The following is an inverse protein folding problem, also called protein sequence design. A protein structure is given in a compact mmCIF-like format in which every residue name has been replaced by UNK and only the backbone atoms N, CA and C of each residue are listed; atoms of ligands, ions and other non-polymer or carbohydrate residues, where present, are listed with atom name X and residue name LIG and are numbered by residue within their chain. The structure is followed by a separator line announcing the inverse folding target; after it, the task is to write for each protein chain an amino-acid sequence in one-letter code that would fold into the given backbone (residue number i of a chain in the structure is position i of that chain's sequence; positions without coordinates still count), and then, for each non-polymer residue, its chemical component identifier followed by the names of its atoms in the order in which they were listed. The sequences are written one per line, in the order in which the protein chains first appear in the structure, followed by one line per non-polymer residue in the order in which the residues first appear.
data_IF_879811313504
#
_entry.id   IF_879811313504
#
_cell.length_a   1.000
_cell.length_b   1.000
_cell.length_c   1.000
_cell.angle_alpha   90.00
_cell.angle_beta   90.00
_cell.angle_gamma   90.00
#
_symmetry.space_group_name_H-M   'P 1'
#
loop_
_entity.id
_entity.type
_entity.pdbx_description
1 polymer ?
#
# COMPACT_ATOMS: atom_id res chain seq x y z
N UNK A 1 -12.67 5.64 -11.30
CA UNK A 1 -12.41 6.56 -10.34
C UNK A 1 -12.92 6.69 -9.11
N UNK A 2 -12.51 6.40 -8.16
CA UNK A 2 -13.04 6.53 -6.06
C UNK A 2 -12.44 7.84 -6.20
N UNK A 3 -12.44 7.84 -4.83
CA UNK A 3 -12.14 9.43 -3.96
C UNK A 3 -10.84 9.43 -3.69
N UNK A 4 -10.31 7.72 -3.47
CA UNK A 4 -8.52 7.36 -3.58
C UNK A 4 -7.99 7.09 -4.63
N UNK A 5 -8.21 6.95 -5.70
CA UNK A 5 -7.98 6.22 -6.95
C UNK A 5 -8.71 6.15 -8.34
N UNK A 6 -7.43 6.40 -9.55
CA UNK A 6 -7.90 6.34 -10.77
C UNK A 6 -6.71 5.10 -11.63
N UNK A 7 -7.67 5.27 -12.55
CA UNK A 7 -6.58 4.22 -13.39
C UNK A 7 -6.19 5.45 -14.68
N UNK A 8 -5.13 5.02 -15.32
CA UNK A 8 -4.38 6.39 -15.87
C UNK A 8 -3.64 5.07 -16.74
N UNK A 9 -3.70 5.25 -18.16
CA UNK A 9 -3.29 4.61 -19.70
C UNK A 9 -2.54 5.96 -19.71
N UNK A 10 -1.40 5.26 -20.56
CA UNK A 10 -0.15 6.22 -20.84
C UNK A 10 0.27 5.25 -22.30
N UNK A 11 0.24 6.22 -23.06
CA UNK A 11 0.32 6.00 -24.75
C UNK A 11 1.58 6.12 -25.36
N UNK A 12 2.51 5.22 -25.70
CA UNK A 12 4.01 5.96 -25.95
C UNK A 12 3.60 6.25 -27.70
N UNK A 13 4.21 7.64 -28.35
CA UNK A 13 3.76 7.47 -29.81
C UNK A 13 4.94 6.54 -30.55
N UNK A 14 6.14 6.77 -29.72
CA UNK A 14 7.36 6.11 -30.02
C UNK A 14 7.43 4.83 -29.47
N UNK A 15 7.76 3.67 -30.29
CA UNK A 15 8.04 2.24 -29.31
C UNK A 15 9.32 1.75 -28.48
N UNK A 16 10.21 2.93 -29.31
CA UNK A 16 11.36 2.99 -28.49
C UNK A 16 11.37 3.37 -26.81
N UNK A 17 10.46 4.46 -27.34
CA UNK A 17 10.53 5.39 -25.69
C UNK A 17 11.15 4.58 -24.16
N UNK A 18 11.67 5.19 -23.75
CA UNK A 18 12.21 4.96 -22.15
C UNK A 18 11.73 5.55 -21.29
N UNK A 19 11.06 5.78 -20.68
CA UNK A 19 9.78 6.82 -19.91
C UNK A 19 9.39 6.52 -18.75
N UNK A 20 9.29 7.62 -17.88
CA UNK A 20 8.90 7.63 -16.68
C UNK A 20 7.35 8.44 -16.68
N UNK A 21 6.27 8.41 -16.41
CA UNK A 21 5.29 8.80 -15.81
C UNK A 21 4.53 8.56 -14.37
N UNK A 22 3.79 9.41 -14.11
CA UNK A 22 2.99 9.64 -12.99
C UNK A 22 2.12 10.68 -13.06
N UNK A 23 1.40 11.02 -11.63
CA UNK A 23 0.25 11.93 -11.30
C UNK A 23 1.18 12.98 -10.26
N UNK A 24 0.61 14.44 -11.14
CA UNK A 24 0.98 15.47 -9.83
C UNK A 24 -0.01 15.96 -9.40
N UNK A 25 -0.52 16.81 -8.68
CA UNK A 25 -1.33 17.71 -7.94
C UNK A 25 -1.28 18.76 -8.64
N UNK A 26 -2.51 19.43 -8.54
CA UNK A 26 -2.79 20.74 -9.75
C UNK A 26 -1.90 22.06 -8.75
N UNK A 27 -1.80 21.84 -7.29
CA UNK A 27 -0.62 22.53 -6.61
C UNK A 27 0.91 22.47 -6.84
N UNK A 28 1.62 21.16 -7.15
CA UNK A 28 2.82 21.02 -7.91
C UNK A 28 2.46 21.57 -9.04
N UNK A 29 1.54 21.19 -10.20
CA UNK A 29 1.51 21.27 -11.75
C UNK A 29 1.25 23.16 -11.73
N UNK A 30 0.74 23.98 -10.59
CA UNK A 30 1.35 25.30 -10.76
C UNK A 30 2.23 25.84 -10.87
N UNK A 31 3.23 25.17 -9.46
CA UNK A 31 4.47 25.62 -9.18
C UNK A 31 5.51 25.50 -9.98
N UNK A 32 5.47 24.12 -10.65
CA UNK A 32 6.11 23.76 -11.55
C UNK A 32 5.84 24.53 -12.83
N UNK A 33 4.81 24.84 -13.13
CA UNK A 33 4.35 25.62 -14.48
C UNK A 33 4.43 25.61 -15.89
N UNK A 34 5.12 23.74 -15.80
CA UNK A 34 5.70 23.31 -17.05
C UNK A 34 7.09 24.20 -17.03
N UNK A 35 7.97 24.39 -16.58
CA UNK A 35 9.08 24.93 -16.42
C UNK A 35 10.03 23.03 -16.55
N UNK A 36 10.53 22.79 -17.69
CA UNK A 36 11.86 21.87 -17.41
C UNK A 36 12.54 21.35 -16.23
N UNK A 37 13.36 22.74 -16.17
CA UNK A 37 14.30 22.30 -15.15
C UNK A 37 13.58 22.27 -13.68
N UNK A 38 12.39 22.87 -13.49
CA UNK A 38 11.79 22.76 -12.23
C UNK A 38 11.29 20.81 -12.11
N UNK A 39 10.72 20.54 -13.44
CA UNK A 39 10.13 19.30 -13.52
C UNK A 39 11.42 18.13 -12.91
N UNK A 40 12.11 18.63 -13.48
CA UNK A 40 13.55 17.59 -13.84
C UNK A 40 13.92 17.85 -12.47
N UNK A 41 13.64 19.23 -11.44
CA UNK A 41 14.50 18.81 -10.41
C UNK A 41 13.36 18.32 -9.46
N UNK A 42 12.51 18.11 -9.32
CA UNK A 42 11.13 17.84 -8.62
C UNK A 42 11.29 16.20 -8.90
N UNK A 43 11.04 15.49 -9.36
CA UNK A 43 11.46 14.24 -10.44
C UNK A 43 12.27 13.83 -9.40
N UNK A 44 13.73 14.57 -9.41
CA UNK A 44 15.06 13.61 -9.22
C UNK A 44 14.51 13.90 -7.49
N UNK A 45 14.66 14.95 -6.84
CA UNK A 45 13.97 14.95 -5.45
C UNK A 45 13.17 13.26 -5.20
N UNK A 46 12.18 13.28 -5.70
CA UNK A 46 10.96 12.67 -5.61
C UNK A 46 11.49 11.19 -5.42
N UNK A 47 12.13 10.84 -6.67
CA UNK A 47 12.87 9.58 -6.90
C UNK A 47 14.03 9.09 -5.54
N UNK A 48 14.94 10.24 -5.28
CA UNK A 48 15.54 10.15 -4.52
C UNK A 48 14.99 9.61 -2.87
N UNK A 49 14.15 11.02 -2.24
CA UNK A 49 13.28 9.99 -1.59
C UNK A 49 12.69 9.09 -1.19
N UNK A 50 11.79 8.43 -2.47
CA UNK A 50 10.94 6.88 -2.58
C UNK A 50 12.48 6.45 -2.73
N UNK A 51 13.37 6.18 -3.35
CA UNK A 51 14.37 5.41 -3.23
C UNK A 51 15.09 5.07 -1.52
N UNK A 52 14.95 6.79 -0.99
CA UNK A 52 15.43 6.40 0.46
C UNK A 52 14.63 5.62 1.31
N UNK A 53 13.14 6.03 1.11
CA UNK A 53 11.86 5.39 1.94
C UNK A 53 11.45 3.82 2.10
N UNK A 54 12.21 3.42 0.28
CA UNK A 54 11.83 2.01 0.37
C UNK A 54 13.55 0.79 0.62
N UNK A 55 14.32 1.82 0.90
CA UNK A 55 15.54 1.11 1.23
C UNK A 55 16.70 1.33 2.15
N UNK A 56 15.43 2.31 2.73
CA UNK A 56 16.49 2.67 4.29
C UNK A 56 18.08 2.61 3.98
N UNK A 57 19.06 2.30 4.90
CA UNK A 57 20.37 2.27 4.91
C UNK A 57 20.87 1.90 3.78
N UNK A 58 20.17 0.81 3.28
CA UNK A 58 20.70 0.08 2.39
C UNK A 58 20.60 0.96 0.66
N UNK A 59 19.74 1.90 0.96
CA UNK A 59 19.84 2.90 -0.44
C UNK A 59 21.33 3.71 -1.28
N UNK A 60 22.53 3.73 -0.01
CA UNK A 60 23.72 3.15 -0.67
C UNK A 60 23.89 2.35 -1.63
N UNK A 61 23.40 0.92 -1.71
CA UNK A 61 23.49 -0.07 -2.66
C UNK A 61 22.73 0.35 -3.75
N UNK A 62 21.72 1.14 -4.18
CA UNK A 62 21.08 1.24 -5.09
C UNK A 62 21.29 2.72 -5.63
N UNK A 63 21.91 2.88 -6.76
CA UNK A 63 22.30 4.50 -6.66
C UNK A 63 21.17 5.11 -7.42
N UNK A 64 21.01 6.32 -7.49
CA UNK A 64 19.46 7.02 -7.86
C UNK A 64 19.30 6.75 -9.30
N UNK A 65 20.22 6.89 -10.09
CA UNK A 65 20.39 6.18 -11.85
C UNK A 65 19.36 4.95 -12.14
N UNK A 66 20.20 3.98 -11.05
CA UNK A 66 19.57 2.53 -11.15
C UNK A 66 17.98 2.32 -10.88
N UNK A 67 17.77 3.44 -9.77
CA UNK A 67 16.45 3.13 -8.77
C UNK A 67 15.59 3.76 -10.32
N UNK A 68 16.02 5.18 -10.59
CA UNK A 68 14.75 5.90 -11.88
C UNK A 68 14.23 4.94 -12.75
N UNK A 69 15.67 3.71 -13.44
CA UNK A 69 15.70 3.24 -14.29
C UNK A 69 14.52 2.08 -13.78
N UNK A 70 14.57 1.44 -12.89
CA UNK A 70 13.50 0.47 -12.26
C UNK A 70 12.39 0.53 -12.39
N UNK A 71 12.12 2.12 -12.09
CA UNK A 71 10.65 3.18 -12.04
C UNK A 71 10.06 3.20 -13.79
N UNK A 72 10.69 3.31 -14.64
CA UNK A 72 10.37 3.52 -16.03
C UNK A 72 10.02 2.45 -16.83
N UNK A 73 8.95 2.61 -17.70
CA UNK A 73 8.34 2.04 -18.50
C UNK A 73 8.69 1.53 -20.23
N UNK A 74 8.81 0.67 -20.75
CA UNK A 74 9.48 0.32 -22.22
C UNK A 74 8.02 0.60 -23.60
N UNK A 75 8.34 1.38 -23.73
CA UNK A 75 7.42 1.71 -25.04
C UNK A 75 6.90 0.68 -25.95
N UNK A 76 7.77 -0.46 -26.32
CA UNK A 76 7.86 -1.66 -26.88
C UNK A 76 6.40 -2.47 -26.42
N UNK A 77 5.75 -2.46 -25.01
CA UNK A 77 5.29 -3.18 -24.09
C UNK A 77 4.00 -2.70 -24.92
N UNK A 78 4.06 -1.09 -25.23
CA UNK A 78 2.30 -0.64 -25.63
C UNK A 78 2.37 -0.14 -24.90
N UNK A 79 0.77 0.48 -24.63
CA UNK A 79 0.34 1.08 -24.05
C UNK A 79 0.89 0.70 -22.14
N UNK A 80 0.73 1.64 -21.03
CA UNK A 80 1.33 1.41 -19.77
C UNK A 80 0.15 1.55 -19.03
N UNK A 81 -0.35 1.04 -17.86
CA UNK A 81 -1.62 1.53 -17.03
C UNK A 81 -1.19 0.85 -15.91
N UNK A 82 -1.78 2.25 -14.88
CA UNK A 82 -1.48 1.71 -13.27
C UNK A 82 -3.10 2.19 -12.60
N UNK A 83 -3.53 1.36 -11.89
CA UNK A 83 -4.20 2.05 -10.97
C UNK A 83 -3.89 2.58 -9.98
N UNK A 84 -4.14 3.94 -9.57
CA UNK A 84 -3.30 4.57 -8.42
C UNK A 84 -4.25 3.98 -7.20
N UNK A 85 -4.30 4.16 -5.96
CA UNK A 85 -5.21 3.57 -4.66
C UNK A 85 -5.06 4.30 -3.38
N UNK A 86 -4.12 5.25 -3.89
CA UNK A 86 -4.01 6.08 -2.16
C UNK A 86 -3.65 7.41 -2.51
N UNK A 87 -4.71 8.22 -3.87
CA UNK A 87 -4.58 9.98 -3.99
C UNK A 87 -5.69 10.44 -2.79
N UNK A 88 -5.70 11.00 -2.81
CA UNK A 88 -6.96 12.36 -1.94
C UNK A 88 -7.84 12.56 -2.56
N UNK A 89 -8.68 12.86 -1.67
CA UNK A 89 -10.03 12.97 -2.14
C UNK A 89 -10.27 14.10 -2.54
N UNK A 90 -11.14 14.69 -3.50
CA UNK A 90 -11.74 15.92 -3.87
C UNK A 90 -10.35 16.88 -4.87
N UNK A 91 -9.10 16.06 -5.47
CA UNK A 91 -8.11 16.59 -5.37
C UNK A 91 -7.82 16.42 -6.35
N UNK A 92 -7.28 17.47 -7.65
CA UNK A 92 -6.91 17.21 -9.06
C UNK A 92 -5.72 17.12 -9.38
N UNK A 93 -5.48 16.13 -10.03
CA UNK A 93 -4.04 15.41 -10.81
C UNK A 93 -4.52 15.88 -11.83
N UNK A 94 -3.03 16.24 -12.72
CA UNK A 94 -2.17 15.92 -13.89
C UNK A 94 -1.24 14.93 -14.08
N UNK A 95 -1.94 13.85 -14.95
CA UNK A 95 -0.93 13.14 -15.79
C UNK A 95 0.61 13.95 -16.37
N UNK A 96 1.65 13.09 -16.36
CA UNK A 96 2.54 13.83 -16.90
C UNK A 96 3.62 12.70 -17.22
N UNK A 97 4.30 12.43 -18.28
CA UNK A 97 5.64 11.64 -18.89
C UNK A 97 6.35 12.30 -19.63
N UNK A 98 7.80 11.82 -19.17
CA UNK A 98 8.90 12.24 -20.27
C UNK A 98 10.05 10.85 -20.48
N UNK A 99 10.84 11.11 -21.32
CA UNK A 99 11.80 10.35 -21.53
C UNK A 99 13.01 10.08 -20.78
N UNK A 100 13.30 9.00 -20.32
CA UNK A 100 14.67 8.95 -19.72
C UNK A 100 15.66 8.40 -20.25
N UNK A 101 16.94 9.20 -19.42
CA UNK A 101 17.94 8.51 -20.56
C UNK A 101 18.76 7.17 -19.36
N UNK A 102 18.74 6.15 -19.75
CA UNK A 102 18.92 4.64 -19.40
C UNK A 102 20.26 5.10 -18.41
N UNK A 103 21.40 5.74 -19.17
CA UNK A 103 22.59 5.70 -18.23
C UNK A 103 22.41 6.71 -16.90
N UNK A 104 22.20 8.04 -17.30
CA UNK A 104 22.01 8.82 -16.19
C UNK A 104 20.77 9.12 -14.76
N UNK A 105 19.72 8.29 -15.85
CA UNK A 105 18.16 8.59 -15.03
C UNK A 105 17.37 9.78 -14.95
N UNK A 106 18.38 10.89 -16.00
CA UNK A 106 17.79 12.05 -16.32
C UNK A 106 16.92 12.09 -17.04
N UNK A 107 15.48 13.45 -16.93
CA UNK A 107 14.58 13.49 -18.56
C UNK A 107 15.44 13.73 -19.23
N UNK A 108 15.02 13.18 -20.74
CA UNK A 108 15.54 13.46 -21.74
C UNK A 108 14.89 14.12 -22.76
N UNK A 109 13.90 14.14 -22.61
CA UNK A 109 12.75 14.90 -23.23
C UNK A 109 11.75 15.90 -23.11
N UNK A 110 11.12 16.95 -23.22
CA UNK A 110 10.23 17.60 -22.89
C UNK A 110 9.17 16.87 -22.09
N UNK A 111 8.21 17.30 -21.37
CA UNK A 111 7.42 16.44 -20.38
C UNK A 111 5.77 17.24 -20.64
N UNK A 112 5.15 15.59 -21.17
CA UNK A 112 4.13 15.92 -22.21
C UNK A 112 2.72 15.75 -20.88
N UNK A 113 2.02 16.33 -20.98
CA UNK A 113 1.04 16.71 -19.57
C UNK A 113 -0.28 16.19 -20.42
N UNK A 114 -1.04 14.78 -19.59
CA UNK A 114 -1.99 14.39 -20.30
C UNK A 114 -3.59 15.42 -19.65
N UNK A 115 -4.90 14.55 -19.60
CA UNK A 115 -6.20 15.23 -19.26
C UNK A 115 -5.88 15.34 -17.96
N UNK A 116 -6.17 16.48 -17.49
CA UNK A 116 -6.51 16.43 -15.76
C UNK A 116 -7.97 15.74 -15.31
N UNK A 117 -7.96 15.40 -14.17
CA UNK A 117 -9.03 14.57 -13.28
C UNK A 117 -9.06 14.90 -12.00
N UNK A 118 -9.99 15.04 -11.11
CA UNK A 118 -10.26 15.45 -10.02
C UNK A 118 -10.66 14.39 -9.58
N UNK A 119 -10.09 13.57 -8.15
CA UNK A 119 -10.86 12.09 -7.63
C UNK A 119 -12.18 12.70 -6.99
N UNK A 120 -12.88 11.48 -6.55
CA UNK A 120 -14.46 11.55 -5.51
C UNK A 120 -14.45 12.34 -4.59
N UNK A 121 -15.21 13.25 -4.38
CA UNK A 121 -15.04 13.37 -2.64
C UNK A 121 -14.99 12.01 -1.78
N UNK A 122 -14.72 12.64 -0.51
CA UNK A 122 -15.19 11.02 -0.06
C UNK A 122 -16.13 11.21 1.01
N UNK A 123 -16.78 9.72 0.78
CA UNK A 123 -18.24 9.76 1.47
C UNK A 123 -18.16 8.35 2.21
N UNK A 124 -18.31 7.98 3.59
CA UNK A 124 -18.01 7.19 4.41
C UNK A 124 -19.08 6.11 3.87
N UNK A 125 -19.37 5.04 3.87
CA UNK A 125 -20.41 3.88 3.82
C UNK A 125 -20.72 3.71 5.21
N UNK A 126 -21.39 2.91 5.61
CA UNK A 126 -22.01 1.84 6.80
C UNK A 126 -21.49 0.51 6.84
N UNK A 127 -21.04 -0.14 5.89
CA UNK A 127 -19.61 -1.25 5.35
C UNK A 127 -18.47 -1.23 6.55
N UNK A 128 -18.71 -1.97 7.37
CA UNK A 128 -17.76 -2.05 8.29
C UNK A 128 -17.33 -3.97 8.70
N UNK A 129 -16.28 -3.94 9.24
CA UNK A 129 -16.18 -5.32 10.01
C UNK A 129 -15.21 -5.42 10.70
N UNK A 130 -15.97 -5.78 12.00
CA UNK A 130 -15.41 -5.93 12.97
C UNK A 130 -14.09 -7.12 13.34
N UNK A 131 -13.00 -6.23 13.83
CA UNK A 131 -11.85 -6.92 14.14
C UNK A 131 -12.14 -7.97 15.38
N UNK A 132 -11.69 -9.51 15.48
CA UNK A 132 -11.42 -10.08 17.08
C UNK A 132 -9.92 -10.62 17.48
N UNK A 133 -9.18 -10.42 18.07
CA UNK A 133 -7.84 -10.88 18.10
C UNK A 133 -8.05 -12.66 18.41
N UNK A 134 -7.26 -13.21 17.51
CA UNK A 134 -7.34 -14.63 17.39
C UNK A 134 -5.92 -14.81 17.85
N UNK A 135 -5.27 -15.23 19.09
CA UNK A 135 -4.00 -15.49 19.52
C UNK A 135 -3.92 -17.24 20.41
N UNK A 136 -2.55 -17.69 19.30
CA UNK A 136 -2.38 -19.01 19.46
C UNK A 136 -0.92 -19.05 19.86
N UNK A 137 -0.55 -20.45 20.89
CA UNK A 137 0.70 -20.50 20.94
C UNK A 137 1.30 -21.25 20.08
N UNK A 138 2.31 -20.90 19.39
CA UNK A 138 3.38 -21.72 18.47
C UNK A 138 3.83 -22.59 18.70
N UNK A 139 3.77 -23.52 19.82
CA UNK A 139 4.29 -24.38 20.32
C UNK A 139 2.78 -25.22 20.40
N UNK A 140 1.72 -25.38 20.35
CA UNK A 140 0.63 -26.49 19.28
C UNK A 140 0.81 -26.14 18.01
N UNK A 141 1.08 -25.00 17.12
CA UNK A 141 1.20 -25.25 15.50
C UNK A 141 2.48 -26.30 15.59
N UNK A 142 3.33 -26.44 16.05
CA UNK A 142 4.41 -26.80 16.23
C UNK A 142 4.79 -28.37 16.25
N UNK A 143 3.53 -28.86 17.50
CA UNK A 143 3.32 -30.56 17.82
C UNK A 143 2.17 -30.97 17.29
N UNK A 144 1.36 -29.76 16.60
CA UNK A 144 0.33 -30.50 14.92
C UNK A 144 1.07 -31.02 14.02
N UNK A 145 2.08 -29.88 13.74
CA UNK A 145 2.58 -30.22 12.31
C UNK A 145 4.02 -30.00 12.52
N UNK A 146 4.96 -30.66 12.91
CA UNK A 146 6.30 -30.08 13.42
C UNK A 146 6.92 -30.40 11.97
N UNK A 147 7.04 -30.35 11.05
CA UNK A 147 7.72 -30.19 9.80
C UNK A 147 7.39 -28.79 8.63
N UNK A 148 5.86 -28.73 8.91
CA UNK A 148 5.72 -27.14 8.82
C UNK A 148 5.60 -26.04 9.41
N UNK A 149 5.80 -26.31 10.90
CA UNK A 149 5.68 -25.27 11.71
C UNK A 149 6.58 -25.06 13.16
N UNK A 150 7.58 -26.12 13.67
CA UNK A 150 8.63 -26.30 14.11
C UNK A 150 9.09 -24.80 14.58
N UNK A 151 9.25 -23.98 13.38
CA UNK A 151 9.92 -23.03 13.23
C UNK A 151 9.02 -21.67 14.02
N UNK A 152 7.83 -22.15 14.92
CA UNK A 152 7.07 -21.34 15.48
C UNK A 152 6.62 -21.57 17.14
N UNK A 153 7.80 -22.34 17.12
CA UNK A 153 7.69 -23.18 18.49
C UNK A 153 7.96 -22.25 19.47
N UNK A 154 7.48 -21.83 20.71
CA UNK A 154 8.34 -20.53 21.08
C UNK A 154 7.52 -19.48 21.50
N UNK A 155 6.91 -19.08 20.32
CA UNK A 155 6.34 -18.08 19.68
C UNK A 155 4.82 -17.77 19.84
N UNK A 156 4.45 -16.56 19.79
CA UNK A 156 2.89 -16.07 19.84
C UNK A 156 2.71 -16.50 18.28
N UNK A 157 1.34 -16.68 18.05
CA UNK A 157 0.74 -16.54 16.58
C UNK A 157 -0.21 -15.67 16.66
N UNK A 158 0.06 -14.31 16.26
CA UNK A 158 -1.70 -13.75 16.34
C UNK A 158 -2.05 -13.53 15.01
N UNK A 159 -3.44 -13.92 15.14
CA UNK A 159 -4.28 -13.59 13.88
C UNK A 159 -5.56 -12.86 14.33
N UNK A 160 -6.67 -12.27 13.32
CA UNK A 160 -7.70 -11.37 13.70
C UNK A 160 -8.84 -12.39 12.94
N UNK A 161 -9.96 -12.68 13.58
CA UNK A 161 -11.53 -12.82 13.06
C UNK A 161 -12.20 -11.46 12.61
N UNK A 162 -13.14 -11.71 11.51
CA UNK A 162 -13.55 -10.65 10.92
C UNK A 162 -15.36 -10.49 10.99
N UNK A 163 -15.61 -10.35 11.48
CA UNK A 163 -17.27 -9.85 11.20
C UNK A 163 -17.77 -9.15 10.47
N UNK A 164 -18.00 -8.86 9.24
CA UNK A 164 -18.85 -8.17 8.09
C UNK A 164 -19.97 -7.75 8.10
N UNK A 165 -20.49 -6.64 8.33
CA UNK A 165 -21.88 -5.91 8.39
C UNK A 165 -22.34 -6.66 7.18
N UNK A 166 -23.87 -6.27 7.18
CA UNK A 166 -24.69 -6.28 6.02
C UNK A 166 -24.61 -5.40 5.13
N UNK A 167 -23.70 -3.92 5.15
CA UNK A 167 -23.45 -3.01 3.92
C UNK A 167 -22.02 -3.51 3.22
N UNK A 168 -21.54 -4.76 4.14
CA UNK A 168 -19.80 -4.77 3.06
C UNK A 168 -20.26 -5.71 2.60
N UNK A 169 -19.70 -5.12 1.00
CA UNK A 169 -19.40 -6.33 -0.10
C UNK A 169 -17.92 -6.51 -0.02
N UNK A 170 -16.58 -5.90 0.23
CA UNK A 170 -15.62 -6.53 0.21
C UNK A 170 -15.73 -5.82 1.84
N UNK A 171 -14.46 -6.69 2.32
CA UNK A 171 -13.44 -6.37 3.67
C UNK A 171 -12.44 -6.53 3.70
N UNK A 172 -10.89 -5.81 4.69
CA UNK A 172 -10.02 -6.25 4.17
C UNK A 172 -9.72 -5.69 5.94
N UNK A 173 -7.77 -6.64 6.23
CA UNK A 173 -7.29 -6.36 7.35
C UNK A 173 -5.86 -6.75 7.51
N UNK A 174 -5.45 -5.90 8.50
CA UNK A 174 -4.00 -6.73 8.72
C UNK A 174 -3.56 -6.60 10.04
N UNK A 175 -2.55 -6.96 10.46
CA UNK A 175 -2.08 -6.81 12.26
C UNK A 175 -0.54 -5.70 12.02
N UNK A 176 -0.32 -4.72 12.19
CA UNK A 176 1.03 -4.12 12.32
C UNK A 176 1.44 -3.90 13.85
N UNK A 177 2.30 -3.41 13.95
CA UNK A 177 3.02 -3.27 15.25
C UNK A 177 2.94 -1.71 14.82
N UNK A 178 2.23 -0.92 16.43
CA UNK A 178 1.65 0.27 16.96
C UNK A 178 2.67 1.00 16.41
N UNK A 179 3.97 0.63 16.79
CA UNK A 179 5.28 1.99 16.14
C UNK A 179 5.52 2.04 14.80
N UNK A 180 4.83 0.66 13.78
CA UNK A 180 5.14 1.13 12.41
C UNK A 180 4.10 1.95 11.57
N UNK A 181 3.09 1.96 12.52
CA UNK A 181 1.81 3.01 11.85
C UNK A 181 1.59 4.40 12.78
N UNK A 182 2.43 4.65 13.47
CA UNK A 182 2.00 5.51 14.86
C UNK A 182 1.73 7.16 13.87
N UNK A 183 2.48 7.24 12.78
CA UNK A 183 2.83 8.36 11.95
C UNK A 183 1.52 8.85 10.54
N UNK A 184 1.29 6.94 10.37
CA UNK A 184 0.15 7.14 9.06
C UNK A 184 -1.25 7.02 9.60
N UNK A 185 -1.93 8.49 8.77
CA UNK A 185 -3.00 8.93 8.85
C UNK A 185 -4.42 7.64 8.38
N UNK A 186 -5.64 7.70 9.05
CA UNK A 186 -6.17 6.82 8.66
C UNK A 186 -6.78 6.52 7.41
N UNK A 187 -6.58 7.85 6.81
CA UNK A 187 -7.12 8.28 5.02
C UNK A 187 -6.28 6.85 4.65
N UNK A 188 -4.90 7.43 4.15
CA UNK A 188 -3.65 6.77 3.38
C UNK A 188 -3.70 5.07 4.19
N UNK A 189 -3.78 4.71 6.21
CA UNK A 189 -3.85 3.46 6.16
C UNK A 189 -4.64 2.68 5.59
N UNK A 190 -6.20 3.12 5.60
CA UNK A 190 -7.14 2.74 4.70
C UNK A 190 -7.21 2.48 3.45
N UNK A 191 -6.44 3.31 2.67
CA UNK A 191 -6.27 3.33 1.21
C UNK A 191 -5.71 2.52 0.68
N UNK A 192 -4.40 2.27 1.50
CA UNK A 192 -3.41 1.15 1.34
C UNK A 192 -3.41 -0.30 1.93
N UNK A 193 -4.51 -0.11 3.00
CA UNK A 193 -4.83 -1.71 3.18
C UNK A 193 -5.83 -2.47 1.63
N UNK A 194 -6.69 -1.76 1.34
CA UNK A 194 -7.38 -1.65 0.25
C UNK A 194 -6.88 -1.99 -1.00
N UNK A 195 -5.83 -1.14 -1.40
CA UNK A 195 -4.94 -1.13 -2.68
C UNK A 195 -3.94 -1.98 -2.45
N UNK A 196 -3.65 -2.65 -1.46
CA UNK A 196 -2.79 -4.60 -1.58
C UNK A 196 -3.78 -5.57 -1.34
N UNK A 197 -5.26 -5.41 -0.98
CA UNK A 197 -5.97 -6.39 -0.65
C UNK A 197 -5.42 -7.32 0.23
N UNK A 198 -5.06 -6.75 1.51
CA UNK A 198 -4.59 -7.49 2.62
C UNK A 198 -5.93 -7.76 3.02
N UNK A 199 -5.91 -9.71 3.11
CA UNK A 199 -6.80 -10.53 3.54
C UNK A 199 -8.31 -10.15 3.23
N UNK A 200 -7.85 -10.09 1.89
CA UNK A 200 -9.70 -9.23 1.70
C UNK A 200 -10.84 -10.22 1.48
N UNK A 201 -11.81 -10.15 1.68
CA UNK A 201 -12.89 -11.01 2.01
C UNK A 201 -12.84 -12.72 3.37
N UNK A 202 -11.68 -12.27 3.89
CA UNK A 202 -11.25 -13.71 5.22
C UNK A 202 -11.93 -13.09 6.13
N UNK A 203 -12.76 -14.36 6.77
CA UNK A 203 -13.52 -14.71 7.98
C UNK A 203 -12.18 -14.35 9.11
N UNK A 204 -11.41 -15.16 8.86
CA UNK A 204 -10.14 -14.99 9.85
C UNK A 204 -8.55 -15.92 8.99
N UNK A 205 -7.73 -14.94 9.83
CA UNK A 205 -6.63 -15.39 9.13
C UNK A 205 -4.92 -15.51 10.74
N UNK A 206 -4.14 -15.89 10.20
CA UNK A 206 -2.79 -16.06 11.09
C UNK A 206 -1.65 -14.97 10.38
N UNK A 207 -0.85 -14.15 11.45
CA UNK A 207 0.16 -13.99 10.54
C UNK A 207 1.25 -15.07 10.33
N UNK A 208 1.88 -15.18 8.89
CA UNK A 208 2.70 -15.86 8.21
C UNK A 208 3.91 -16.02 9.21
N UNK A 209 4.39 -15.33 10.28
CA UNK A 209 5.12 -15.68 10.98
C UNK A 209 4.74 -15.41 12.38
N UNK A 210 5.69 -16.09 13.52
CA UNK A 210 5.48 -15.85 14.90
C UNK A 210 6.10 -14.54 15.54
N UNK A 211 5.78 -13.83 16.52
CA UNK A 211 5.81 -12.74 17.12
C UNK A 211 6.35 -13.43 18.14
N UNK A 212 7.25 -12.08 19.09
CA UNK A 212 7.85 -12.70 20.53
C UNK A 212 6.83 -12.17 21.85
N UNK A 213 6.73 -13.40 22.63
CA UNK A 213 6.26 -12.90 23.88
C UNK A 213 7.06 -12.03 24.81
N UNK A 214 6.54 -10.78 24.31
CA UNK A 214 7.73 -9.79 24.83
C UNK A 214 6.24 -8.30 24.94
N UNK A 215 6.84 -6.94 25.38
CA UNK A 215 5.86 -6.12 25.65
C UNK A 215 5.50 -5.29 24.49
N UNK A 216 5.63 -5.79 23.10
CA UNK A 216 5.43 -4.66 21.74
C UNK A 216 3.87 -4.76 21.64
N UNK A 217 3.50 -3.70 20.80
CA UNK A 217 2.14 -3.24 20.86
C UNK A 217 1.95 -3.71 19.46
N UNK A 218 0.75 -3.82 19.21
CA UNK A 218 0.29 -4.47 17.77
C UNK A 218 -1.18 -4.09 17.62
N UNK A 219 -1.01 -3.58 16.29
CA UNK A 219 -3.40 -3.31 15.95
C UNK A 219 -3.44 -4.20 15.63
N UNK A 220 -4.79 -4.47 15.47
CA UNK A 220 -5.39 -4.73 14.42
C UNK A 220 -6.21 -3.76 13.87
N UNK A 221 -5.61 -3.71 11.87
CA UNK A 221 -6.46 -2.77 11.72
C UNK A 221 -7.40 -3.58 10.23
N UNK A 222 -8.60 -2.81 10.76
CA UNK A 222 -9.79 -3.35 9.38
C UNK A 222 -10.52 -2.09 8.42
N UNK A 223 -11.03 -2.67 7.46
CA UNK A 223 -12.00 -1.52 6.79
C UNK A 223 -12.78 -2.45 5.88
N UNK A 224 -13.54 -1.96 5.63
CA UNK A 224 -14.92 -2.44 4.65
C UNK A 224 -14.88 -1.67 3.35
N UNK A 225 -15.90 -1.73 2.25
CA UNK A 225 -16.39 -1.08 1.12
C UNK A 225 -17.48 -1.62 0.82
N UNK A 226 -18.56 -0.52 0.74
CA UNK A 226 -19.71 -1.14 0.03
C UNK A 226 -19.98 -1.56 -1.28
N UNK A 227 -20.85 -1.79 -1.98
CA UNK A 227 -21.45 -2.57 -3.11
C UNK A 227 -20.99 -1.18 -4.12
N UNK A 228 -20.92 0.22 -3.77
CA UNK A 228 -20.49 0.84 -4.97
C UNK A 228 -19.49 1.70 -4.79
N UNK A 229 -18.45 0.64 -3.71
CA UNK A 229 -17.07 0.94 -3.74
C UNK A 229 -16.36 2.05 -2.61
N UNK A 230 -17.07 2.63 -1.82
CA UNK A 230 -17.34 3.49 -0.59
C UNK A 230 -17.03 2.77 0.56
N UNK A 231 -15.60 3.32 1.09
CA UNK A 231 -14.99 2.99 2.33
C UNK A 231 -16.21 3.22 3.46
N UNK A 232 -15.87 2.36 4.22
CA UNK A 232 -16.34 2.31 5.55
C UNK A 232 -15.10 3.22 6.37
N UNK A 233 -15.67 3.20 8.10
CA UNK A 233 -14.59 3.74 8.63
C UNK A 233 -13.39 2.95 8.80
N UNK A 234 -12.10 3.32 9.08
CA UNK A 234 -11.01 2.57 9.63
C UNK A 234 -11.39 2.04 10.93
N UNK A 235 -10.89 0.59 11.25
CA UNK A 235 -11.26 0.23 12.89
C UNK A 235 -9.73 -0.73 12.87
N UNK A 236 -9.70 0.31 14.32
CA UNK A 236 -8.42 0.02 15.07
C UNK A 236 -8.44 -0.95 16.32
N UNK A 237 -8.08 -1.89 16.53
CA UNK A 237 -7.76 -3.12 17.87
C UNK A 237 -6.54 -2.75 18.36
N UNK A 238 -6.28 -2.46 19.31
CA UNK A 238 -4.34 -2.61 19.70
C UNK A 238 -4.58 -3.73 20.77
N UNK A 239 -3.61 -4.62 20.55
CA UNK A 239 -3.68 -5.62 21.74
C UNK A 239 -1.61 -5.89 21.74
N UNK A 240 -1.52 -6.46 22.87
CA UNK A 240 -0.26 -6.90 23.46
C UNK A 240 -0.47 -8.72 23.20
N UNK A 241 0.74 -9.58 23.32
CA UNK A 241 0.35 -11.10 22.68
C UNK A 241 0.80 -11.43 24.39
N UNK A 242 0.00 -11.92 25.01
CA UNK A 242 -0.25 -12.74 26.32
C UNK A 242 -0.39 -13.92 26.77
N UNK A 243 0.06 -14.97 27.50
CA UNK A 243 0.05 -16.33 26.79
C UNK A 243 -2.03 -16.32 27.97
N UNK A 244 -2.54 -15.42 28.35
CA UNK A 244 -3.56 -15.34 29.23
C UNK A 244 -4.61 -15.31 28.50
N UNK A 245 -4.70 -14.33 26.97
CA UNK A 245 -5.21 -14.32 25.98
C UNK A 245 -5.04 -15.93 24.69
N UNK A 246 -4.66 -16.78 25.18
CA UNK A 246 -4.49 -17.79 24.21
C UNK A 246 -5.45 -18.59 24.06
N UNK A 247 -5.66 -19.02 22.63
CA UNK A 247 -6.91 -19.72 22.46
C UNK A 247 -6.10 -20.86 22.53
N UNK A 248 -6.82 -22.30 22.77
CA UNK A 248 -6.27 -24.01 22.25
C UNK A 248 -6.42 -24.40 20.62
N UNK A 249 -5.01 -24.32 20.22
CA UNK A 249 -5.11 -25.06 19.01
C UNK A 249 -5.18 -25.78 18.72
N UNK A 250 -6.43 -26.83 18.44
CA UNK A 250 -6.54 -28.42 18.42
C UNK A 250 -6.27 -28.84 16.95
N UNK A 251 -6.49 -27.84 16.03
CA UNK A 251 -6.47 -28.40 14.59
C UNK A 251 -6.08 -26.87 13.86
N UNK A 252 -4.90 -27.34 13.19
CA UNK A 252 -4.64 -26.60 11.90
C UNK A 252 -5.62 -25.96 10.93
N UNK A 253 -5.60 -24.58 10.73
CA UNK A 253 -7.00 -23.76 10.01
C UNK A 253 -6.64 -23.77 8.20
#
# INVERSE_FOLDING_TARGET
MTATGATVTVTPNDVRAFYYWDVMTDAEYTELNGDEEKIAAYFLEKMDAKRIEQYGDYAMFFPLPSYIVSQCSEGFDGPDSYTFGTLSPATTYHPYAFWVDQETGEPSSETSFGEAFTTKELTFSNAAAEPTLWLTDGDDWADLSPMGYMFLRGLAVPGARLEPNADAAHWYSNIYKAADIASTDDLLLGSSLINSSYNMDKSSYNLSYGVAWDDTEYVIVSIAVDAEGNRGELRKVPFKVDKSLVEELTELP
#
